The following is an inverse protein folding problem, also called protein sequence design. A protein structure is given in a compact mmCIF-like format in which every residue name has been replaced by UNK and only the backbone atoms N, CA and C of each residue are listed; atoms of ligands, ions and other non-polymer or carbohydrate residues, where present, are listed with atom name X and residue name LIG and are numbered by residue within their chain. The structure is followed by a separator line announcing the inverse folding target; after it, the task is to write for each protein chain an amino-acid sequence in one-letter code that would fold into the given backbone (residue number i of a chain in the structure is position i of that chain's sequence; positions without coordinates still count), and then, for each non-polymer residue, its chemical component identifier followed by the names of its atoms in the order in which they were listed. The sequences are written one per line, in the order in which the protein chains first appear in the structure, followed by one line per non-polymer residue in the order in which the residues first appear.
data_IF_532582184320
#
_entry.id   IF_532582184320
#
_cell.length_a   1.000
_cell.length_b   1.000
_cell.length_c   1.000
_cell.angle_alpha   90.00
_cell.angle_beta   90.00
_cell.angle_gamma   90.00
#
_symmetry.space_group_name_H-M   'P 1'
#
loop_
_entity.id
_entity.type
_entity.pdbx_description
1 polymer ?
#
# COMPACT_ATOMS: atom_id res chain seq x y z
N UNK A 1 -6.38 -9.49 9.46
CA UNK A 1 -5.43 -8.89 8.57
C UNK A 1 -6.14 -7.10 8.75
N UNK A 2 -5.72 -6.04 9.35
CA UNK A 2 -6.21 -4.84 9.55
C UNK A 2 -6.16 -4.67 7.77
N UNK A 3 -6.66 -3.69 7.17
CA UNK A 3 -6.69 -3.46 5.90
C UNK A 3 -4.82 -2.16 5.37
N UNK A 4 -4.82 -1.61 6.49
CA UNK A 4 -3.05 -1.47 6.32
C UNK A 4 -2.36 -2.05 6.24
N UNK A 5 -1.83 -3.93 7.03
CA UNK A 5 -1.14 -4.27 7.34
C UNK A 5 -1.21 -5.30 5.93
N UNK A 6 -2.68 -5.57 4.90
CA UNK A 6 -2.90 -6.32 3.41
C UNK A 6 -2.38 -4.93 3.01
N UNK A 7 -2.66 -3.66 2.50
CA UNK A 7 -2.12 -2.71 1.60
C UNK A 7 -0.68 -2.67 1.43
N UNK A 8 -0.22 -2.74 3.20
CA UNK A 8 1.64 -2.59 3.13
C UNK A 8 2.07 -4.20 2.32
N UNK A 9 1.64 -5.08 2.62
CA UNK A 9 2.15 -6.61 2.41
C UNK A 9 2.16 -6.76 0.70
N UNK A 10 0.75 -5.89 0.36
CA UNK A 10 0.81 -6.27 -1.08
C UNK A 10 1.95 -4.85 -2.10
N UNK A 11 1.82 -3.78 -1.11
CA UNK A 11 2.95 -2.92 -1.69
C UNK A 11 3.99 -3.56 -1.83
N UNK A 12 5.03 -4.43 -0.76
CA UNK A 12 5.90 -4.93 -0.86
C UNK A 12 5.96 -5.95 -1.68
N UNK A 13 5.34 -7.16 -1.67
CA UNK A 13 5.15 -8.40 -2.87
C UNK A 13 5.52 -7.54 -4.18
N UNK A 14 4.64 -6.45 -4.49
CA UNK A 14 4.85 -5.60 -5.72
C UNK A 14 6.27 -5.61 -5.79
N UNK A 15 6.85 -4.67 -5.21
CA UNK A 15 8.13 -4.14 -5.31
C UNK A 15 9.09 -5.16 -5.56
N UNK A 16 9.18 -6.64 -4.32
CA UNK A 16 9.99 -7.29 -4.29
C UNK A 16 9.79 -8.13 -5.96
N UNK A 17 9.06 -8.41 -6.45
CA UNK A 17 8.48 -8.98 -7.77
C UNK A 17 9.12 -7.92 -9.13
N UNK A 18 8.83 -6.89 -8.79
CA UNK A 18 9.43 -5.77 -9.11
C UNK A 18 11.07 -6.06 -10.14
N UNK A 19 11.89 -6.26 -9.18
CA UNK A 19 12.88 -6.95 -8.70
C UNK A 19 13.74 -7.80 -9.47
N UNK A 20 12.72 -8.79 -9.58
CA UNK A 20 13.26 -10.26 -10.08
C UNK A 20 12.49 -9.88 -11.27
N UNK A 21 12.01 -9.25 -11.79
CA UNK A 21 11.45 -8.94 -13.20
C UNK A 21 12.32 -9.07 -14.24
N UNK A 22 12.74 -10.27 -15.34
CA UNK A 22 13.40 -9.69 -16.18
C UNK A 22 12.84 -9.19 -17.32
N UNK A 23 12.03 -8.58 -17.40
CA UNK A 23 11.39 -7.87 -18.59
C UNK A 23 10.79 -6.28 -17.92
N UNK A 24 11.55 -5.68 -18.64
CA UNK A 24 11.57 -4.31 -18.32
C UNK A 24 9.55 -3.39 -18.09
N UNK A 25 8.81 -4.44 -18.92
CA UNK A 25 7.42 -3.41 -19.21
C UNK A 25 6.68 -4.24 -18.11
N UNK A 26 7.02 -5.87 -17.47
CA UNK A 26 6.48 -6.01 -16.35
C UNK A 26 7.25 -5.44 -14.92
N UNK A 27 8.75 -4.69 -15.31
CA UNK A 27 8.45 -4.32 -13.90
C UNK A 27 8.02 -3.12 -13.85
N UNK A 28 7.82 -2.05 -15.09
CA UNK A 28 7.51 -1.16 -14.51
C UNK A 28 6.29 -1.08 -14.60
N UNK A 29 4.67 -2.56 -15.04
CA UNK A 29 3.98 -2.18 -14.63
C UNK A 29 3.54 -2.55 -12.91
N UNK A 30 4.34 -3.51 -12.25
CA UNK A 30 4.85 -4.01 -11.12
C UNK A 30 5.12 -3.05 -9.96
N UNK A 31 5.77 -1.48 -10.38
CA UNK A 31 5.80 -0.50 -9.75
C UNK A 31 4.79 0.22 -10.02
N UNK A 32 4.08 0.69 -10.55
CA UNK A 32 2.81 1.10 -11.00
C UNK A 32 1.54 0.69 -10.29
N UNK A 33 1.81 -0.78 -9.44
CA UNK A 33 0.76 -1.65 -8.90
C UNK A 33 1.48 -1.58 -7.58
N UNK A 34 2.57 -1.41 -7.13
CA UNK A 34 3.30 -1.12 -6.07
C UNK A 34 2.91 0.35 -5.51
N UNK A 35 3.24 1.34 -6.26
CA UNK A 35 2.33 2.70 -5.88
C UNK A 35 1.09 3.08 -5.58
N UNK A 36 0.23 2.19 -6.13
CA UNK A 36 -1.15 1.99 -6.25
C UNK A 36 -1.62 1.63 -5.03
N UNK A 37 -1.01 0.28 -4.52
CA UNK A 37 -1.15 -0.14 -2.65
C UNK A 37 -0.21 1.02 -1.90
N UNK A 38 0.57 1.36 -2.24
CA UNK A 38 1.01 2.72 -1.01
C UNK A 38 0.42 3.35 -0.95
N UNK A 39 -0.59 4.38 -2.11
CA UNK A 39 -1.84 5.02 -1.87
C UNK A 39 -3.03 4.52 -1.05
N UNK A 40 -3.58 3.67 -1.02
CA UNK A 40 -4.41 3.08 -0.88
C UNK A 40 -3.84 2.62 0.89
N UNK A 41 -2.70 2.29 1.19
CA UNK A 41 -2.09 2.62 2.68
C UNK A 41 -1.93 3.27 3.30
N UNK A 42 -1.86 4.69 2.79
CA UNK A 42 -2.02 5.46 3.51
C UNK A 42 -3.61 6.60 3.41
N UNK A 43 -4.12 6.23 2.64
CA UNK A 43 -5.41 6.44 2.67
C UNK A 43 -6.44 5.68 4.09
N UNK A 44 -5.55 4.04 4.06
CA UNK A 44 -6.70 3.41 5.47
C UNK A 44 -5.97 4.38 6.64
N UNK A 45 -4.01 4.34 6.82
CA UNK A 45 -3.84 5.14 7.65
C UNK A 45 -4.62 6.49 8.56
N UNK A 46 -4.87 7.32 7.48
CA UNK A 46 -5.68 8.63 7.08
C UNK A 46 -6.95 8.41 8.27
N UNK A 47 -7.84 7.58 7.18
CA UNK A 47 -8.95 6.95 7.90
C UNK A 47 -8.90 6.48 9.57
N UNK A 48 -7.68 5.65 9.69
CA UNK A 48 -7.95 5.13 11.44
C UNK A 48 -7.19 6.27 12.16
N UNK A 49 -6.51 7.17 11.54
CA UNK A 49 -5.76 8.55 12.58
C UNK A 49 -7.38 9.43 13.08
N UNK A 50 -8.09 9.78 11.79
CA UNK A 50 -9.38 10.66 11.79
C UNK A 50 -10.19 9.73 13.09
N UNK A 51 -10.71 8.34 12.96
CA UNK A 51 -11.30 7.91 13.98
C UNK A 51 -10.98 7.79 15.14
N UNK A 52 -9.57 7.88 15.10
CA UNK A 52 -8.72 7.85 16.82
C UNK A 52 -9.23 9.27 17.19
N UNK A 53 -9.24 10.68 16.59
CA UNK A 53 -9.24 11.47 16.75
C UNK A 53 -10.37 11.92 17.50
N UNK A 54 -11.50 11.08 16.62
CA UNK A 54 -12.56 11.38 16.29
C UNK A 54 -13.74 11.01 18.06
N UNK A 55 -12.76 9.77 18.38
CA UNK A 55 -12.86 9.03 19.82
C UNK A 55 -12.59 9.92 20.95
N UNK A 56 -11.12 10.61 20.77
CA UNK A 56 -11.01 11.34 21.66
C UNK A 56 -11.67 12.27 22.12
N UNK A 57 -11.71 12.88 21.25
CA UNK A 57 -12.86 14.66 21.13
C UNK A 57 -14.58 14.63 21.87
N UNK A 58 -14.58 12.92 22.14
CA UNK A 58 -15.58 12.29 23.02
C UNK A 58 -15.16 12.55 24.16
#
# INVERSE_FOLDING_TARGET
MNACSHCWSRYMDAMVLSREASDPSISKALIREAYTWLQRYFDAEDRAVAQLERLAAR
#
